data_IF_702714670175
#
_entry.id   IF_702714670175
#
_cell.length_a   1.000
_cell.length_b   1.000
_cell.length_c   1.000
_cell.angle_alpha   90.00
_cell.angle_beta   90.00
_cell.angle_gamma   90.00
#
_symmetry.space_group_name_H-M   'P 1'
#
loop_
_entity.id
_entity.type
_entity.pdbx_description
1 polymer ?
#
# COMPACT_ATOMS: atom_id res chain seq x y z
N UNK A 1 5.51 -45.05 40.86
CA UNK A 1 4.38 -44.23 39.40
C UNK A 1 5.28 -45.46 38.50
N UNK A 2 4.80 -46.44 38.09
CA UNK A 2 4.80 -46.98 36.33
C UNK A 2 5.16 -46.59 35.67
N UNK A 3 7.07 -46.63 34.91
CA UNK A 3 7.48 -46.03 33.49
C UNK A 3 6.17 -45.97 32.85
N UNK A 4 5.79 -47.28 32.58
CA UNK A 4 4.32 -47.13 31.06
C UNK A 4 3.27 -45.64 31.29
N UNK A 5 3.07 -45.87 32.37
CA UNK A 5 2.29 -44.67 33.03
C UNK A 5 2.83 -43.09 32.60
N UNK A 6 3.88 -42.92 32.79
CA UNK A 6 4.86 -41.58 32.30
C UNK A 6 5.08 -41.25 31.38
N UNK A 7 5.07 -42.64 30.21
CA UNK A 7 5.35 -42.45 28.64
C UNK A 7 4.03 -42.10 28.25
N UNK A 8 3.03 -42.97 28.71
CA UNK A 8 2.20 -42.38 28.08
C UNK A 8 1.16 -40.94 28.69
N UNK A 9 1.29 -40.59 29.60
CA UNK A 9 1.30 -39.01 30.24
C UNK A 9 1.85 -38.16 28.86
N UNK A 10 3.27 -38.19 28.59
CA UNK A 10 4.15 -37.71 27.99
C UNK A 10 3.53 -37.81 26.60
N UNK A 11 3.54 -38.56 26.04
CA UNK A 11 2.90 -38.57 24.84
C UNK A 11 1.36 -37.86 24.45
N UNK A 12 0.52 -37.82 25.63
CA UNK A 12 -0.54 -37.15 25.51
C UNK A 12 -0.38 -35.62 25.79
N UNK A 13 0.80 -35.05 26.04
CA UNK A 13 0.69 -34.00 26.41
C UNK A 13 1.66 -33.40 25.28
N UNK A 14 2.41 -33.95 24.51
CA UNK A 14 2.84 -33.87 23.37
C UNK A 14 1.28 -33.56 22.08
N UNK A 15 1.02 -34.26 22.19
CA UNK A 15 -0.41 -34.48 21.01
C UNK A 15 -1.28 -33.34 21.47
N UNK A 16 -1.60 -32.99 22.48
CA UNK A 16 -2.34 -31.44 23.15
C UNK A 16 -1.61 -30.57 22.70
N UNK A 17 -0.21 -30.44 22.86
CA UNK A 17 0.58 -29.23 21.71
C UNK A 17 0.80 -28.99 20.83
N UNK A 18 0.88 -30.54 20.22
CA UNK A 18 0.51 -30.19 19.00
C UNK A 18 -0.52 -29.66 17.99
N UNK A 19 -2.04 -30.18 18.93
CA UNK A 19 -3.06 -30.23 18.00
C UNK A 19 -3.49 -28.41 18.48
N UNK A 20 -2.59 -28.06 19.57
CA UNK A 20 -3.22 -26.53 20.09
C UNK A 20 -2.13 -25.76 19.34
N UNK A 21 -0.97 -25.92 18.68
CA UNK A 21 -0.08 -25.60 17.59
C UNK A 21 -0.72 -25.13 16.41
N UNK A 22 -1.43 -26.57 15.62
CA UNK A 22 -2.34 -26.81 14.30
C UNK A 22 -3.55 -25.62 14.77
N UNK A 23 -4.02 -25.68 15.32
CA UNK A 23 -5.62 -24.58 15.69
C UNK A 23 -4.54 -23.35 15.83
N UNK A 24 -3.61 -22.49 16.24
CA UNK A 24 -3.10 -21.81 16.23
C UNK A 24 -2.83 -21.05 14.59
N UNK A 25 -2.11 -22.28 13.88
CA UNK A 25 -2.17 -22.06 12.08
C UNK A 25 -3.05 -21.74 12.18
N UNK A 26 -4.63 -22.58 12.03
CA UNK A 26 -5.77 -22.42 11.59
C UNK A 26 -6.22 -21.31 11.62
N UNK A 27 -6.49 -20.90 12.63
CA UNK A 27 -6.60 -19.38 13.00
C UNK A 27 -6.08 -18.09 12.16
N UNK A 28 -4.51 -18.26 11.91
CA UNK A 28 -3.86 -17.19 11.32
C UNK A 28 -4.03 -16.96 10.18
N UNK A 29 -4.51 -18.42 9.34
CA UNK A 29 -4.76 -18.83 7.61
C UNK A 29 -5.65 -18.06 7.87
N UNK A 30 -7.03 -18.45 8.44
CA UNK A 30 -8.52 -17.79 8.69
C UNK A 30 -8.26 -16.28 8.28
N UNK A 31 -7.58 -15.70 9.09
CA UNK A 31 -7.45 -14.17 9.38
C UNK A 31 -6.67 -13.75 7.85
N UNK A 32 -6.50 -14.59 7.31
CA UNK A 32 -5.50 -13.87 5.57
C UNK A 32 -6.89 -14.27 4.47
N UNK A 33 -7.93 -15.16 4.71
CA UNK A 33 -8.78 -15.37 3.69
C UNK A 33 -9.61 -14.24 3.64
N UNK A 34 -9.82 -13.74 5.07
CA UNK A 34 -11.05 -12.68 4.96
C UNK A 34 -10.90 -11.01 4.03
N UNK A 35 -9.00 -11.11 4.12
CA UNK A 35 -8.81 -9.81 2.98
C UNK A 35 -9.41 -10.11 1.37
N UNK A 36 -9.02 -11.78 1.63
CA UNK A 36 -9.73 -11.48 -0.73
C UNK A 36 -11.19 -11.85 -0.36
N UNK A 37 -11.82 -11.81 0.82
CA UNK A 37 -13.73 -12.19 0.65
C UNK A 37 -13.81 -10.24 0.68
N UNK A 38 -13.35 -9.70 1.37
CA UNK A 38 -13.36 -8.17 1.22
C UNK A 38 -13.62 -7.97 0.04
N UNK A 39 -12.47 -8.22 -0.46
CA UNK A 39 -12.18 -7.52 -2.22
C UNK A 39 -12.71 -7.38 -3.31
N UNK A 40 -13.76 -9.35 -3.11
CA UNK A 40 -14.74 -9.43 -4.02
C UNK A 40 -15.91 -9.20 -3.94
N UNK A 41 -16.17 -8.76 -2.22
CA UNK A 41 -17.49 -7.86 -2.17
C UNK A 41 -17.16 -6.11 -2.48
N UNK A 42 -15.99 -5.83 -1.92
CA UNK A 42 -16.09 -4.32 -2.90
C UNK A 42 -16.49 -4.27 -4.46
N UNK A 43 -15.75 -5.03 -5.38
CA UNK A 43 -16.14 -5.22 -6.71
C UNK A 43 -17.56 -5.83 -6.58
N UNK A 44 -18.59 -5.97 -6.05
CA UNK A 44 -19.52 -6.36 -6.42
C UNK A 44 -21.10 -5.03 -6.03
N UNK A 45 -20.20 -3.89 -5.41
CA UNK A 45 -21.16 -2.65 -5.06
C UNK A 45 -20.85 -1.37 -5.49
N UNK A 46 -20.13 -1.75 -6.94
CA UNK A 46 -20.11 -0.28 -8.13
C UNK A 46 -18.88 1.10 -7.67
N UNK A 47 -18.03 0.31 -6.38
CA UNK A 47 -16.69 1.03 -6.54
C UNK A 47 -15.75 0.40 -7.56
N UNK A 48 -15.47 1.37 -8.67
CA UNK A 48 -14.68 0.92 -9.89
C UNK A 48 -13.23 1.21 -8.45
N UNK A 49 -12.54 0.28 -8.35
CA UNK A 49 -11.51 0.33 -8.15
C UNK A 49 -10.34 0.68 -9.26
N UNK A 50 -10.45 1.76 -9.58
CA UNK A 50 -9.28 2.01 -10.81
C UNK A 50 -7.84 1.26 -10.72
N UNK A 51 -7.96 0.26 -11.76
CA UNK A 51 -6.89 -0.76 -11.89
C UNK A 51 -6.16 0.64 -12.70
N UNK A 52 -4.60 0.81 -12.23
CA UNK A 52 -3.72 1.16 -12.84
C UNK A 52 -3.69 1.09 -13.94
N UNK A 53 -4.23 2.27 -14.91
CA UNK A 53 -4.19 1.81 -16.20
C UNK A 53 -3.07 1.98 -16.85
N UNK A 54 -2.60 0.95 -17.52
CA UNK A 54 -1.03 0.68 -18.49
C UNK A 54 -1.17 2.31 -19.67
N UNK A 55 -0.51 3.01 -19.44
CA UNK A 55 -0.36 4.20 -20.16
C UNK A 55 -1.01 3.52 -21.78
N UNK A 56 -1.72 3.94 -23.00
CA UNK A 56 -2.00 3.72 -24.31
C UNK A 56 -0.68 4.29 -24.96
N UNK A 57 -1.06 3.55 -26.01
CA UNK A 57 0.27 3.61 -26.95
C UNK A 57 0.31 5.02 -27.16
N UNK A 58 -1.20 5.91 -27.24
CA UNK A 58 -1.19 7.14 -28.10
C UNK A 58 -0.91 8.15 -26.80
N UNK A 59 -0.83 7.83 -25.50
CA UNK A 59 -0.70 8.75 -24.08
C UNK A 59 0.33 9.97 -24.29
N UNK A 60 -0.90 11.15 -23.81
CA UNK A 60 0.06 12.60 -23.75
C UNK A 60 0.38 12.53 -22.82
N UNK A 61 1.40 12.23 -22.01
CA UNK A 61 1.86 12.04 -20.73
C UNK A 61 2.79 13.36 -20.01
N UNK A 62 2.62 13.89 -19.39
CA UNK A 62 3.00 15.12 -18.38
C UNK A 62 3.08 14.87 -17.23
N UNK A 63 4.32 15.74 -16.62
CA UNK A 63 4.38 15.57 -15.07
C UNK A 63 4.54 16.92 -14.21
N UNK A 64 3.78 16.83 -13.07
CA UNK A 64 3.89 17.60 -12.62
C UNK A 64 4.37 17.21 -10.80
N UNK A 65 5.06 17.96 -10.12
CA UNK A 65 5.42 17.59 -8.70
C UNK A 65 4.76 18.57 -7.23
N UNK A 66 4.46 18.03 -6.46
CA UNK A 66 3.16 18.57 -5.36
C UNK A 66 3.89 18.36 -4.76
N UNK A 67 3.98 19.66 -3.35
CA UNK A 67 4.37 19.26 -2.41
C UNK A 67 3.05 19.82 -1.16
N UNK A 68 2.24 18.88 -0.27
CA UNK A 68 1.21 18.82 -0.02
C UNK A 68 1.00 18.14 1.04
N UNK A 69 2.31 18.80 2.10
CA UNK A 69 2.29 17.93 3.07
C UNK A 69 2.43 16.59 3.22
N UNK A 70 2.10 15.72 3.91
CA UNK A 70 2.40 14.06 3.69
C UNK A 70 2.10 13.48 2.63
N UNK A 71 3.74 13.63 2.14
CA UNK A 71 3.71 13.01 0.55
C UNK A 71 2.83 11.27 0.57
N UNK A 72 2.87 10.79 1.91
CA UNK A 72 2.22 9.10 1.39
C UNK A 72 0.38 9.52 1.01
N UNK A 73 0.16 10.54 1.66
CA UNK A 73 -1.19 10.69 1.48
C UNK A 73 -1.55 11.44 0.40
N UNK A 74 -0.70 12.03 -0.36
CA UNK A 74 -0.79 13.05 -1.77
C UNK A 74 -0.61 11.80 -2.40
N UNK A 75 0.61 10.91 -2.45
CA UNK A 75 0.65 9.76 -2.96
C UNK A 75 -0.38 9.01 -3.43
N UNK A 76 -1.00 8.73 -2.08
CA UNK A 76 -2.34 7.48 -2.29
C UNK A 76 -3.30 7.78 -3.04
N UNK A 77 -3.52 9.93 -2.63
CA UNK A 77 -4.84 9.91 -3.26
C UNK A 77 -4.63 10.13 -4.66
N UNK A 78 -3.64 10.43 -5.68
CA UNK A 78 -3.50 11.11 -6.85
C UNK A 78 -3.02 9.57 -7.58
N UNK A 79 -2.69 8.75 -6.82
CA UNK A 79 -2.71 7.17 -7.34
C UNK A 79 -4.21 6.25 -8.10
N UNK A 80 -5.10 7.06 -7.45
CA UNK A 80 -6.66 6.97 -7.51
C UNK A 80 -7.34 7.78 -8.88
N UNK A 81 -6.62 8.84 -8.94
CA UNK A 81 -7.51 9.79 -10.18
C UNK A 81 -7.54 9.43 -11.46
N UNK A 82 -8.31 9.44 -11.54
CA UNK A 82 -8.51 8.87 -13.07
C UNK A 82 -7.83 9.68 -14.20
N UNK A 83 -6.82 9.23 -15.03
CA UNK A 83 -5.84 10.12 -15.58
C UNK A 83 -4.27 10.05 -15.13
N UNK A 84 -4.54 9.78 -13.95
CA UNK A 84 -3.07 9.44 -13.10
C UNK A 84 -2.93 8.59 -13.64
N UNK A 85 -1.30 8.13 -14.37
CA UNK A 85 -0.60 7.33 -14.45
C UNK A 85 0.06 6.57 -13.84
N UNK A 86 0.83 7.39 -13.53
CA UNK A 86 2.11 7.04 -12.33
C UNK A 86 1.85 8.29 -10.64
N UNK A 87 2.25 8.05 -9.39
CA UNK A 87 2.15 8.54 -8.66
C UNK A 87 3.56 8.57 -7.35
N UNK A 88 4.43 8.66 -7.47
CA UNK A 88 5.78 8.65 -6.60
C UNK A 88 6.28 9.84 -5.48
N UNK A 89 6.09 9.20 -4.41
CA UNK A 89 6.82 10.09 -2.97
C UNK A 89 8.59 10.26 -3.38
N UNK A 90 8.85 11.23 -2.94
CA UNK A 90 10.26 11.53 -2.85
C UNK A 90 10.15 13.55 -2.32
N UNK A 91 11.61 13.85 -2.44
CA UNK A 91 12.05 15.26 -1.72
C UNK A 91 12.79 15.64 -2.84
N UNK A 92 12.00 17.50 -2.71
CA UNK A 92 12.38 18.26 -3.70
C UNK A 92 13.13 19.47 -3.49
N UNK A 93 13.59 20.51 -4.07
CA UNK A 93 14.00 21.95 -3.46
C UNK A 93 14.88 21.65 -2.27
N UNK A 94 15.69 20.91 -1.83
CA UNK A 94 16.47 21.28 -0.76
C UNK A 94 18.09 21.15 -1.13
N UNK A 95 19.58 21.51 0.08
CA UNK A 95 20.23 21.26 -0.60
C UNK A 95 21.28 19.93 -0.38
N UNK A 96 21.42 19.94 -1.91
CA UNK A 96 22.03 18.78 -2.27
C UNK A 96 21.44 17.29 -2.76
N UNK A 97 21.66 16.51 -3.66
CA UNK A 97 21.18 16.12 -4.56
C UNK A 97 20.71 14.75 -3.94
N UNK A 98 20.80 14.35 -2.37
CA UNK A 98 19.66 13.12 -1.80
C UNK A 98 19.73 13.69 -0.35
N UNK A 99 18.72 13.22 0.09
CA UNK A 99 18.06 13.25 1.60
C UNK A 99 17.57 12.14 2.33
N UNK A 100 17.45 11.82 3.86
CA UNK A 100 16.66 11.05 4.58
C UNK A 100 15.35 11.45 5.21
N UNK A 101 14.34 11.24 5.52
CA UNK A 101 13.73 11.57 6.27
C UNK A 101 13.64 12.33 7.65
N UNK A 102 14.98 12.15 8.02
CA UNK A 102 15.32 12.90 9.48
C UNK A 102 15.52 13.59 9.01
N UNK A 103 16.64 14.25 7.81
CA UNK A 103 17.46 15.19 7.92
C UNK A 103 16.86 16.49 6.82
N UNK A 104 15.06 16.01 6.36
CA UNK A 104 14.79 17.30 5.75
C UNK A 104 14.43 18.57 6.28
N UNK A 105 14.14 18.72 7.44
CA UNK A 105 14.45 19.74 8.54
C UNK A 105 16.19 20.18 8.23
N UNK A 106 17.07 19.89 7.74
CA UNK A 106 18.32 20.55 7.82
C UNK A 106 18.67 21.23 6.66
N UNK A 107 18.09 19.72 5.26
CA UNK A 107 18.63 20.05 4.19
C UNK A 107 17.52 21.09 3.55
N UNK A 108 16.30 20.87 3.73
CA UNK A 108 15.49 21.81 3.22
C UNK A 108 15.12 21.47 2.17
N UNK A 109 14.35 20.22 2.12
CA UNK A 109 14.04 19.48 1.25
C UNK A 109 12.44 19.25 1.83
N UNK A 110 11.49 18.99 0.68
CA UNK A 110 10.12 19.35 0.48
C UNK A 110 9.96 17.86 0.62
N UNK A 111 8.94 17.34 1.09
CA UNK A 111 8.24 15.81 0.93
C UNK A 111 7.22 16.30 -0.05
N UNK A 112 7.63 15.86 -1.46
CA UNK A 112 7.04 16.24 -2.27
C UNK A 112 6.55 15.04 -3.12
N UNK A 113 5.33 14.63 -3.89
CA UNK A 113 4.92 13.74 -5.03
C UNK A 113 5.18 14.01 -6.25
N UNK A 114 5.76 13.35 -7.14
CA UNK A 114 6.39 13.17 -8.57
C UNK A 114 4.69 12.44 -8.72
N UNK A 115 4.04 13.29 -10.09
CA UNK A 115 2.44 12.81 -10.47
C UNK A 115 3.15 12.55 -11.75
N UNK A 116 2.84 11.75 -12.70
CA UNK A 116 2.46 11.58 -14.17
C UNK A 116 1.57 11.33 -14.76
N UNK A 117 0.42 11.80 -15.76
CA UNK A 117 -0.53 12.21 -15.46
C UNK A 117 -0.81 11.93 -17.85
N UNK A 118 -1.77 11.42 -18.15
CA UNK A 118 -2.36 11.41 -19.56
C UNK A 118 -2.73 12.82 -19.76
N UNK A 119 -2.45 13.69 -20.27
CA UNK A 119 -3.47 14.94 -20.54
C UNK A 119 -4.44 14.70 -21.88
N UNK A 120 -4.63 13.29 -22.65
CA UNK A 120 -5.57 13.00 -23.18
C UNK A 120 -6.91 12.93 -22.04
N UNK A 121 -6.65 12.30 -20.96
CA UNK A 121 -7.93 11.82 -20.00
C UNK A 121 -7.90 13.21 -18.39
N UNK A 122 -6.86 14.03 -18.56
CA UNK A 122 -7.08 14.76 -17.14
C UNK A 122 -6.18 15.93 -17.46
N UNK A 123 -6.87 16.95 -17.23
CA UNK A 123 -5.91 18.00 -17.57
C UNK A 123 -5.40 18.90 -16.46
N UNK A 124 -3.84 19.75 -16.45
CA UNK A 124 -3.15 19.99 -15.37
C UNK A 124 -4.25 21.04 -14.99
N UNK A 125 -5.29 21.69 -14.98
CA UNK A 125 -6.17 22.44 -14.12
C UNK A 125 -6.93 21.27 -13.30
N UNK A 126 -7.27 20.13 -13.68
CA UNK A 126 -8.37 19.39 -13.38
C UNK A 126 -7.56 18.81 -11.60
N UNK A 127 -5.92 18.57 -12.18
CA UNK A 127 -4.90 18.20 -11.19
C UNK A 127 -4.81 19.19 -10.09
N UNK A 128 -4.46 20.43 -10.77
CA UNK A 128 -4.91 21.40 -9.63
C UNK A 128 -5.59 21.82 -8.58
N UNK A 129 -7.15 21.29 -9.10
CA UNK A 129 -8.48 21.33 -8.71
C UNK A 129 -8.31 19.94 -7.52
N UNK A 130 -8.06 18.74 -8.06
CA UNK A 130 -7.50 17.75 -6.91
C UNK A 130 -6.60 18.56 -5.82
N UNK A 131 -5.46 19.14 -5.93
CA UNK A 131 -4.14 19.41 -4.95
C UNK A 131 -5.30 20.71 -3.48
N UNK A 132 -5.93 21.40 -4.34
CA UNK A 132 -6.64 22.47 -3.65
C UNK A 132 -7.71 22.51 -3.03
#
# INVERSE_FOLDING_TARGET
MNDKLKIIVFIGIIICVIIGLLFLLEKRNASYTDTTQIEKAAVSQGQKVTKKTEPSKDADLHDIYLAGGCFWGVEEYFSRVAGVTDAVSGYANGRGETTQYELIGQTGHAETVHVTYDANQISLKEILLHYF
#
